data_IF_660336771166
#
_entry.id   IF_660336771166
#
_cell.length_a   1.000
_cell.length_b   1.000
_cell.length_c   1.000
_cell.angle_alpha   90.00
_cell.angle_beta   90.00
_cell.angle_gamma   90.00
#
_symmetry.space_group_name_H-M   'P 1'
#
loop_
_entity.id
_entity.type
_entity.pdbx_description
1 polymer ?
#
# COMPACT_ATOMS: atom_id res chain seq x y z
N UNK A 1 -25.46 4.27 13.66
CA UNK A 1 -24.08 3.99 14.86
C UNK A 1 -22.56 3.40 13.48
N UNK A 2 -21.63 4.59 13.91
CA UNK A 2 -20.64 3.91 12.82
C UNK A 2 -19.37 3.13 13.28
N UNK A 3 -19.12 2.86 14.61
CA UNK A 3 -18.97 1.62 15.06
C UNK A 3 -18.61 0.48 14.98
N UNK A 4 -19.99 -0.02 14.25
CA UNK A 4 -19.85 -1.01 13.77
C UNK A 4 -19.58 -1.26 12.11
N UNK A 5 -19.28 -0.03 11.66
CA UNK A 5 -19.04 -0.05 9.99
C UNK A 5 -17.68 -0.22 10.17
N UNK A 6 -17.61 -1.02 8.27
CA UNK A 6 -16.31 -1.15 7.78
C UNK A 6 -15.50 -0.51 7.80
N UNK A 7 -14.26 -0.32 7.68
CA UNK A 7 -13.25 0.61 8.18
C UNK A 7 -11.81 0.09 6.65
N UNK A 8 -11.63 1.49 5.92
CA UNK A 8 -10.65 1.72 4.90
C UNK A 8 -9.65 2.11 5.96
N UNK A 9 -8.44 1.58 6.03
CA UNK A 9 -7.69 1.92 6.57
C UNK A 9 -6.12 1.99 5.18
N UNK A 10 -5.72 3.25 5.52
CA UNK A 10 -4.49 3.95 5.10
C UNK A 10 -3.47 4.28 5.46
N UNK A 11 -2.27 3.33 5.52
CA UNK A 11 -0.89 3.52 5.95
C UNK A 11 0.32 3.95 5.59
N UNK A 12 0.91 5.16 4.98
CA UNK A 12 1.60 5.93 4.06
C UNK A 12 2.15 6.98 4.58
N UNK A 13 3.47 7.52 4.10
CA UNK A 13 3.67 9.19 4.36
C UNK A 13 3.21 10.32 3.66
N UNK A 14 2.86 10.82 4.22
CA UNK A 14 2.24 11.90 3.59
C UNK A 14 2.75 12.56 2.47
N UNK A 15 3.11 12.13 1.55
CA UNK A 15 3.63 12.98 0.33
C UNK A 15 2.81 12.97 -1.03
N UNK A 16 3.05 13.28 -1.87
CA UNK A 16 2.11 13.84 -2.98
C UNK A 16 1.92 12.32 -4.25
N UNK A 17 3.24 12.02 -4.07
CA UNK A 17 2.82 10.16 -4.64
C UNK A 17 2.18 9.14 -3.85
N UNK A 18 2.22 9.51 -2.66
CA UNK A 18 1.33 8.54 -1.98
C UNK A 18 0.24 9.23 -2.43
N UNK A 19 -0.68 9.77 -2.52
CA UNK A 19 -1.95 10.13 -3.10
C UNK A 19 -3.27 10.24 -2.68
N UNK A 20 -3.22 10.25 -0.73
CA UNK A 20 -3.93 10.12 0.21
C UNK A 20 -5.18 10.90 0.09
N UNK A 21 -4.85 12.39 -0.43
CA UNK A 21 -5.87 13.37 -0.98
C UNK A 21 -6.96 12.31 -2.09
N UNK A 22 -6.65 11.68 -3.38
CA UNK A 22 -7.37 11.42 -4.26
C UNK A 22 -8.07 9.88 -3.60
N UNK A 23 -7.28 9.14 -2.14
CA UNK A 23 -8.13 8.22 -1.80
C UNK A 23 -9.17 9.05 -0.83
N UNK A 24 -8.56 9.99 -0.22
CA UNK A 24 -10.16 10.54 0.67
C UNK A 24 -11.63 11.11 -0.36
N UNK A 25 -10.33 11.97 -1.65
CA UNK A 25 -11.79 12.16 -2.59
C UNK A 25 -12.27 11.43 -3.34
N UNK A 26 -11.97 10.09 -3.88
CA UNK A 26 -12.99 8.85 -3.67
C UNK A 26 -13.63 8.29 -2.92
N UNK A 27 -13.37 8.45 -1.47
CA UNK A 27 -14.40 8.32 -0.36
C UNK A 27 -15.63 9.33 -0.35
N UNK A 28 -15.21 10.40 -0.15
CA UNK A 28 -16.21 11.13 -0.06
C UNK A 28 -16.91 11.62 -1.10
N UNK A 29 -16.46 11.36 -2.49
CA UNK A 29 -17.41 11.77 -3.36
C UNK A 29 -18.39 10.37 -3.61
N UNK A 30 -18.55 9.26 -3.12
CA UNK A 30 -19.10 7.99 -3.35
C UNK A 30 -20.41 7.95 -2.27
N UNK A 31 -21.73 8.46 -2.19
CA UNK A 31 -22.55 8.86 -1.13
C UNK A 31 -22.67 7.41 -0.58
N UNK A 32 -22.65 6.15 -1.21
CA UNK A 32 -22.63 5.00 -0.69
C UNK A 32 -21.41 4.13 0.30
N UNK A 33 -20.27 4.44 0.14
CA UNK A 33 -18.59 4.46 0.87
C UNK A 33 -19.17 5.45 1.75
N UNK A 34 -19.91 7.44 2.26
CA UNK A 34 -19.91 7.54 2.99
C UNK A 34 -20.83 7.00 4.24
N UNK A 35 -22.02 6.61 3.86
CA UNK A 35 -23.23 6.45 4.39
C UNK A 35 -22.78 4.59 4.90
N UNK A 36 -21.74 4.27 4.55
CA UNK A 36 -21.70 2.48 5.44
C UNK A 36 -20.53 2.16 5.82
N UNK A 37 -19.20 2.92 5.33
CA UNK A 37 -17.94 2.69 6.06
C UNK A 37 -17.18 3.95 6.34
N UNK A 38 -15.98 3.43 7.03
CA UNK A 38 -15.09 4.77 7.77
C UNK A 38 -14.07 4.51 7.18
N UNK A 39 -13.18 6.08 6.77
CA UNK A 39 -11.91 5.98 6.34
C UNK A 39 -11.13 6.28 7.53
N UNK A 40 -9.85 5.42 7.41
CA UNK A 40 -8.50 6.07 8.91
C UNK A 40 -7.59 5.96 7.81
N UNK A 41 -6.96 7.19 8.21
CA UNK A 41 -5.63 7.39 7.80
C UNK A 41 -4.81 7.70 8.59
N UNK A 42 -3.31 7.00 8.76
CA UNK A 42 -2.77 6.43 9.89
C UNK A 42 -1.67 7.39 9.43
N UNK A 43 -1.16 8.78 10.68
CA UNK A 43 -0.24 9.74 10.49
C UNK A 43 0.64 9.58 11.45
N UNK A 44 1.88 9.42 11.69
CA UNK A 44 3.03 9.50 12.26
C UNK A 44 3.56 10.40 12.96
N UNK A 45 3.75 10.11 14.22
CA UNK A 45 4.02 11.78 15.07
C UNK A 45 3.12 12.77 15.45
N UNK A 46 1.73 12.83 15.24
CA UNK A 46 0.73 13.65 14.92
C UNK A 46 -0.20 12.92 16.37
N UNK A 47 -0.63 13.48 17.62
CA UNK A 47 -1.38 13.22 18.58
C UNK A 47 -3.09 13.57 17.96
N UNK A 48 -2.99 14.41 17.57
CA UNK A 48 -4.24 15.70 17.36
C UNK A 48 -4.60 15.81 15.89
N UNK A 49 -4.44 15.40 14.76
CA UNK A 49 -4.42 15.88 13.63
C UNK A 49 -5.21 17.02 13.36
N UNK A 50 -6.65 17.57 14.04
CA UNK A 50 -7.33 18.66 13.75
C UNK A 50 -6.79 19.77 14.56
N UNK A 51 -6.40 19.11 15.58
CA UNK A 51 -5.36 20.46 16.30
C UNK A 51 -4.14 21.17 15.91
N UNK A 52 -3.40 19.99 15.30
CA UNK A 52 -1.56 19.98 15.15
C UNK A 52 -1.37 20.07 13.42
N UNK A 53 -2.31 20.13 12.72
CA UNK A 53 -2.01 20.46 11.64
C UNK A 53 -1.14 21.57 10.60
N UNK A 54 -1.57 22.53 11.30
CA UNK A 54 -0.90 23.75 11.07
C UNK A 54 0.67 23.95 11.66
N UNK A 55 0.64 23.29 12.82
CA UNK A 55 2.33 22.75 13.11
C UNK A 55 3.58 22.12 12.03
N UNK A 56 2.69 21.13 12.00
CA UNK A 56 3.70 20.55 10.86
C UNK A 56 4.22 21.11 10.14
N UNK A 57 5.66 21.07 9.76
CA UNK A 57 6.26 21.69 8.63
C UNK A 57 6.15 21.11 7.02
N UNK A 58 6.61 21.68 6.06
CA UNK A 58 7.20 21.23 4.79
C UNK A 58 5.98 20.78 4.17
N UNK A 59 6.03 20.10 3.32
CA UNK A 59 5.36 19.00 2.20
C UNK A 59 4.40 18.35 2.96
N UNK A 60 4.56 17.31 4.27
CA UNK A 60 3.35 16.52 4.94
C UNK A 60 2.54 17.78 5.91
N UNK A 61 2.82 18.58 5.73
CA UNK A 61 1.70 19.44 6.49
C UNK A 61 1.10 19.91 5.55
N UNK A 62 1.12 20.50 3.91
CA UNK A 62 0.42 21.40 3.53
C UNK A 62 -0.74 20.05 3.00
N UNK A 63 -0.18 18.97 2.67
CA UNK A 63 -0.99 17.71 2.19
C UNK A 63 -1.92 17.30 3.86
N UNK A 64 -1.23 17.40 4.93
CA UNK A 64 -2.32 17.11 5.94
C UNK A 64 -3.83 18.70 6.64
N UNK A 65 -2.95 19.59 5.93
CA UNK A 65 -4.08 20.91 6.22
C UNK A 65 -5.07 20.16 4.81
N UNK A 66 -4.46 19.79 3.72
CA UNK A 66 -5.43 19.95 2.66
C UNK A 66 -6.73 18.60 3.17
N UNK A 67 -6.41 17.86 3.89
CA UNK A 67 -7.18 16.92 3.75
C UNK A 67 -8.03 17.60 5.23
N UNK A 68 -7.36 17.76 5.74
CA UNK A 68 -8.51 18.58 6.82
C UNK A 68 -9.19 19.14 6.85
N UNK A 69 -9.03 20.18 6.09
CA UNK A 69 -10.18 21.27 5.27
C UNK A 69 -11.27 20.15 4.10
N UNK A 70 -10.46 20.05 3.46
CA UNK A 70 -11.03 18.99 2.76
C UNK A 70 -12.40 18.24 3.51
N UNK A 71 -12.13 17.69 4.49
CA UNK A 71 -12.65 16.69 5.50
C UNK A 71 -13.86 17.52 5.95
N UNK A 72 -13.86 18.81 6.52
CA UNK A 72 -14.42 19.82 6.81
C UNK A 72 -15.43 20.80 6.00
N UNK A 73 -14.76 20.42 4.94
CA UNK A 73 -15.67 21.07 3.99
C UNK A 73 -16.99 19.95 3.79
N UNK A 74 -16.44 19.09 3.70
CA UNK A 74 -17.67 17.88 3.30
C UNK A 74 -18.62 17.28 4.74
N UNK A 75 -17.94 17.67 5.89
CA UNK A 75 -19.15 17.92 7.21
C UNK A 75 -18.55 16.17 7.75
N UNK A 76 -17.41 15.90 7.32
CA UNK A 76 -17.06 13.78 7.55
C UNK A 76 -16.31 13.87 8.35
N UNK A 77 -16.19 14.80 9.64
CA UNK A 77 -15.10 14.41 10.80
C UNK A 77 -15.87 13.00 11.29
N UNK A 78 -17.42 12.55 11.48
CA UNK A 78 -18.33 11.57 11.78
C UNK A 78 -17.58 10.40 11.05
N UNK A 79 -16.89 10.36 9.89
CA UNK A 79 -16.54 9.19 9.61
C UNK A 79 -14.94 9.06 8.34
N UNK A 80 -14.54 10.27 8.63
CA UNK A 80 -13.25 10.05 8.30
C UNK A 80 -12.22 10.31 9.64
N UNK A 81 -11.31 9.49 9.56
CA UNK A 81 -10.45 9.54 11.09
C UNK A 81 -8.66 9.60 10.52
N UNK A 82 -8.32 10.26 12.01
CA UNK A 82 -6.66 10.57 11.78
C UNK A 82 -6.16 9.44 13.12
N UNK A 83 -5.70 8.84 12.78
CA UNK A 83 -4.49 7.80 14.14
C UNK A 83 -3.29 7.88 14.23
N UNK A 84 -2.21 8.41 15.38
CA UNK A 84 -1.16 7.92 15.51
C UNK A 84 -0.87 6.59 15.40
N UNK A 85 -0.05 5.97 15.12
CA UNK A 85 0.55 4.56 14.88
C UNK A 85 2.56 5.19 15.02
N UNK A 86 2.87 4.57 15.98
CA UNK A 86 4.27 4.97 15.98
C UNK A 86 5.23 3.36 15.58
N UNK A 87 4.82 2.42 15.88
CA UNK A 87 5.57 1.29 15.91
C UNK A 87 4.37 0.20 14.85
N UNK A 88 5.12 -0.69 14.42
CA UNK A 88 4.56 -1.98 13.62
C UNK A 88 3.60 -3.02 14.32
N UNK A 89 3.78 -2.94 15.47
CA UNK A 89 3.19 -3.94 16.19
C UNK A 89 1.77 -3.65 16.64
N UNK A 90 1.67 -2.15 16.67
CA UNK A 90 -0.05 -1.73 16.87
C UNK A 90 -0.86 -1.51 15.39
N UNK A 91 0.49 -1.24 14.51
CA UNK A 91 -0.31 -1.29 12.95
C UNK A 91 -0.70 -2.42 12.91
N UNK A 92 -0.33 -3.69 12.75
CA UNK A 92 -0.66 -5.23 12.36
C UNK A 92 -1.54 -5.14 13.48
N UNK A 93 -1.70 -5.11 14.65
CA UNK A 93 -2.90 -5.41 15.22
C UNK A 93 -4.16 -4.28 15.16
N UNK A 94 -4.25 -3.26 14.63
CA UNK A 94 -5.18 -2.03 14.08
C UNK A 94 -5.44 -3.24 13.03
N UNK A 95 -4.36 -3.87 11.55
CA UNK A 95 -5.29 -4.30 10.80
C UNK A 95 -6.30 -5.55 11.06
N UNK A 96 -5.68 -6.56 12.45
CA UNK A 96 -6.35 -7.54 12.37
C UNK A 96 -7.81 -6.88 13.19
N UNK A 97 -8.01 -5.72 13.54
CA UNK A 97 -8.75 -5.03 14.12
C UNK A 97 -9.96 -4.78 12.76
N UNK A 98 -9.22 -4.10 11.92
CA UNK A 98 -9.80 -4.46 10.75
C UNK A 98 -10.67 -5.28 9.59
N UNK A 99 -9.82 -6.49 9.92
CA UNK A 99 -10.60 -7.90 9.21
C UNK A 99 -11.59 -8.30 10.10
N UNK A 100 -11.73 -8.06 11.33
CA UNK A 100 -12.64 -8.02 12.23
C UNK A 100 -14.26 -7.47 11.77
N UNK A 101 -14.20 -6.37 11.30
CA UNK A 101 -14.73 -5.23 11.06
C UNK A 101 -15.63 -5.24 9.26
N UNK A 102 -14.82 -6.53 8.66
CA UNK A 102 -15.01 -6.97 6.80
C UNK A 102 -14.28 -5.44 6.54
N UNK A 103 -13.39 -4.53 6.58
CA UNK A 103 -12.67 -3.79 6.60
C UNK A 103 -11.37 -4.18 5.22
N UNK A 104 -10.89 -2.94 4.62
CA UNK A 104 -9.91 -2.71 3.27
C UNK A 104 -8.38 -2.37 3.90
N UNK A 105 -7.58 -2.27 3.31
CA UNK A 105 -6.47 -1.53 3.36
C UNK A 105 -6.46 -0.63 2.18
N UNK A 106 -6.03 0.47 1.93
CA UNK A 106 -5.87 1.19 0.88
C UNK A 106 -4.66 2.10 0.71
N UNK A 107 -4.56 1.82 -0.84
CA UNK A 107 -2.92 2.66 -0.94
C UNK A 107 -2.65 3.32 -2.79
N UNK A 108 -3.30 3.98 -3.04
CA UNK A 108 -3.56 4.74 -4.26
C UNK A 108 -2.54 5.49 -5.21
N UNK A 109 -1.28 5.48 -4.12
CA UNK A 109 -0.64 5.53 -4.70
C UNK A 109 -0.37 5.80 -6.28
N UNK A 110 0.27 7.26 -6.74
CA UNK A 110 0.40 7.51 -8.27
C UNK A 110 1.51 6.76 -8.93
N UNK A 111 2.40 6.14 -8.11
CA UNK A 111 3.26 4.90 -8.76
C UNK A 111 3.81 4.11 -7.51
N UNK A 112 4.09 3.27 -7.24
CA UNK A 112 4.78 1.92 -6.25
C UNK A 112 5.70 1.33 -6.66
N UNK A 113 7.04 1.41 -6.33
CA UNK A 113 7.80 0.58 -6.82
C UNK A 113 8.19 -0.77 -6.35
N UNK A 114 7.60 -1.04 -4.88
CA UNK A 114 7.53 -2.34 -4.69
C UNK A 114 5.86 -2.87 -3.63
N UNK A 115 5.55 -1.80 -2.98
CA UNK A 115 4.31 -2.07 -1.75
C UNK A 115 4.54 -2.57 -0.59
N UNK A 116 5.13 -2.73 -0.04
CA UNK A 116 5.69 -3.62 1.58
C UNK A 116 4.31 -2.90 2.56
N UNK A 117 3.93 -1.59 2.36
CA UNK A 117 2.32 -1.77 3.37
C UNK A 117 1.12 -2.20 2.65
N UNK A 118 0.91 -2.42 1.28
CA UNK A 118 0.05 -3.63 1.45
C UNK A 118 0.15 -4.89 1.65
N UNK A 119 1.43 -5.50 1.09
CA UNK A 119 1.80 -6.98 1.72
C UNK A 119 1.84 -6.76 2.87
N UNK A 120 1.94 -6.03 3.70
CA UNK A 120 1.55 -5.89 5.22
C UNK A 120 0.28 -6.24 6.15
N UNK A 121 -0.43 -5.44 5.36
CA UNK A 121 -1.57 -5.22 5.54
C UNK A 121 -2.38 -6.97 5.39
N UNK A 122 -2.12 -7.33 3.71
CA UNK A 122 -2.28 -8.75 3.74
C UNK A 122 -2.04 -9.79 4.27
N UNK A 123 -0.39 -9.79 4.84
CA UNK A 123 -0.15 -10.65 5.66
C UNK A 123 -0.53 -10.66 7.15
N UNK A 124 -1.63 -9.89 7.73
CA UNK A 124 -2.45 -9.85 8.90
C UNK A 124 -4.23 -10.23 8.31
N UNK A 125 -4.15 -10.09 7.11
CA UNK A 125 -5.43 -10.89 7.03
C UNK A 125 -6.30 -10.05 6.04
N UNK A 126 -5.64 -8.18 5.61
CA UNK A 126 -6.71 -7.38 5.70
C UNK A 126 -7.04 -7.41 3.97
N UNK A 127 -7.74 -7.17 3.31
CA UNK A 127 -7.68 -7.10 1.57
C UNK A 127 -7.24 -5.93 1.39
N UNK A 128 -6.47 -5.78 0.62
CA UNK A 128 -5.79 -4.87 0.30
C UNK A 128 -7.00 -3.95 -0.96
N UNK A 129 -6.80 -2.43 -1.62
CA UNK A 129 -6.99 -2.05 -2.71
C UNK A 129 -5.65 -1.49 -3.26
N UNK A 130 -4.88 -1.68 -4.20
CA UNK A 130 -3.88 -0.75 -4.26
C UNK A 130 -3.67 0.15 -5.56
N UNK A 131 -2.91 0.42 -6.25
CA UNK A 131 -2.21 1.24 -7.25
C UNK A 131 -2.15 0.17 -8.28
N UNK A 132 -2.57 0.57 -9.69
CA UNK A 132 -2.19 -0.69 -10.68
C UNK A 132 -1.09 0.06 -11.00
N UNK A 133 -0.01 0.73 -10.77
CA UNK A 133 1.53 1.31 -11.17
C UNK A 133 2.51 0.86 -10.41
N UNK A 134 3.00 -0.06 -10.71
CA UNK A 134 4.75 -0.73 -10.32
C UNK A 134 4.56 -2.07 -9.29
N UNK A 135 4.78 -2.19 -8.57
CA UNK A 135 5.17 -3.36 -7.84
C UNK A 135 3.76 -3.87 -7.07
N UNK A 136 2.59 -3.29 -6.80
CA UNK A 136 1.38 -3.92 -6.10
C UNK A 136 0.80 -4.82 -7.46
N UNK A 137 0.98 -4.48 -8.88
CA UNK A 137 0.11 -5.13 -9.90
C UNK A 137 0.99 -6.71 -10.21
N UNK A 138 2.22 -7.22 -9.66
CA UNK A 138 2.64 -8.19 -9.65
C UNK A 138 1.92 -9.19 -8.86
N UNK A 139 1.76 -8.73 -7.38
CA UNK A 139 1.43 -9.62 -6.32
C UNK A 139 0.11 -9.33 -6.38
N UNK A 140 -0.66 -8.97 -6.94
CA UNK A 140 -2.23 -8.55 -6.65
C UNK A 140 -2.59 -9.64 -7.66
N UNK A 141 -2.19 -9.54 -8.52
CA UNK A 141 -2.26 -10.55 -9.41
C UNK A 141 -1.33 -11.77 -9.89
N UNK A 142 -1.45 -12.69 -9.36
CA UNK A 142 -0.40 -13.53 -9.76
C UNK A 142 -1.02 -15.31 -10.79
N UNK A 143 -0.36 -15.34 -11.51
CA UNK A 143 -0.80 -16.56 -12.43
C UNK A 143 -2.34 -16.67 -12.73
N UNK A 144 -2.44 -15.68 -13.05
CA UNK A 144 -4.53 -15.25 -12.86
C UNK A 144 -5.48 -15.43 -11.58
N UNK A 145 -5.21 -15.81 -10.60
CA UNK A 145 -5.10 -15.63 -9.37
C UNK A 145 -5.26 -13.88 -8.92
N UNK A 146 -6.64 -13.40 -8.18
CA UNK A 146 -6.42 -12.30 -8.08
C UNK A 146 -6.39 -12.34 -6.39
N UNK A 147 -5.60 -11.72 -5.17
CA UNK A 147 -5.12 -11.60 -4.11
C UNK A 147 -5.62 -9.90 -3.37
N UNK A 148 -6.07 -9.29 -4.31
CA UNK A 148 -6.20 -7.64 -4.23
C UNK A 148 -6.71 -7.25 -5.16
N UNK A 149 -7.53 -6.31 -5.02
CA UNK A 149 -8.37 -5.11 -6.29
C UNK A 149 -6.66 -3.83 -6.86
N UNK A 150 -6.79 -3.72 -7.71
CA UNK A 150 -5.74 -2.72 -8.55
C UNK A 150 -6.82 -1.68 -9.25
N UNK A 151 -6.48 -0.57 -8.60
CA UNK A 151 -7.42 0.17 -9.21
C UNK A 151 -6.22 1.67 -10.30
N UNK A 152 -6.74 2.56 -10.85
CA UNK A 152 -5.59 3.47 -11.51
C UNK A 152 -5.86 4.75 -10.53
N UNK A 153 -4.55 5.40 -9.96
CA UNK A 153 -4.69 6.31 -9.05
C UNK A 153 -4.92 7.57 -9.59
N UNK A 154 -5.49 7.90 -10.76
CA UNK A 154 -5.44 9.17 -11.69
C UNK A 154 -7.21 9.27 -11.74
N UNK A 155 -8.02 7.81 -11.75
CA UNK A 155 -9.48 8.23 -11.90
C UNK A 155 -9.67 7.57 -10.37
N UNK A 156 -10.29 8.77 -10.02
CA UNK A 156 -11.12 9.08 -8.93
C UNK A 156 -12.75 7.93 -8.31
N UNK A 157 -13.32 7.62 -9.73
CA UNK A 157 -14.40 7.03 -9.77
C UNK A 157 -13.96 5.47 -9.44
N UNK A 158 -12.69 4.65 -10.09
CA UNK A 158 -12.27 3.60 -10.26
C UNK A 158 -11.83 3.00 -9.00
N UNK A 159 -10.91 4.31 -8.36
CA UNK A 159 -10.59 3.81 -6.83
C UNK A 159 -12.28 3.79 -5.79
N UNK A 160 -12.92 4.62 -6.26
CA UNK A 160 -14.37 4.31 -5.13
C UNK A 160 -14.34 3.17 -5.92
N UNK A 161 -14.51 2.61 -6.77
CA UNK A 161 -15.69 1.06 -7.13
C UNK A 161 -14.67 0.45 -6.60
N UNK A 162 -13.20 0.62 -6.55
CA UNK A 162 -12.06 -0.40 -5.85
C UNK A 162 -12.55 -1.03 -4.61
N UNK A 163 -13.07 0.89 -3.77
CA UNK A 163 -13.29 0.13 -2.33
C UNK A 163 -14.35 -0.26 -1.94
N UNK A 164 -15.34 0.00 -3.02
CA UNK A 164 -16.72 -0.51 -3.27
C UNK A 164 -16.72 -2.41 -2.92
N UNK A 165 -16.49 -2.60 -4.40
CA UNK A 165 -15.89 -3.96 -4.42
C UNK A 165 -16.00 -4.71 -3.09
N UNK A 166 -14.87 -4.19 -2.10
CA UNK A 166 -14.17 -4.98 -0.91
C UNK A 166 -15.30 -4.44 0.36
N UNK A 167 -15.69 -3.53 0.03
CA UNK A 167 -16.85 -3.17 1.43
C UNK A 167 -17.86 -3.69 1.02
N UNK A 168 -18.70 -4.04 -0.09
CA UNK A 168 -20.21 -4.22 -0.29
C UNK A 168 -19.93 -6.04 -1.28
N UNK A 169 -19.07 -6.70 -1.76
CA UNK A 169 -18.88 -7.84 -1.51
C UNK A 169 -17.95 -8.48 -0.54
N UNK A 170 -19.19 -9.02 0.06
CA UNK A 170 -18.80 -9.54 2.02
C UNK A 170 -18.16 -10.75 1.23
N UNK A 171 -18.92 -11.45 0.68
CA UNK A 171 -18.14 -13.20 0.19
C UNK A 171 -16.75 -12.78 -0.65
N UNK A 172 -16.15 -11.86 -1.16
CA UNK A 172 -15.11 -11.90 -1.87
C UNK A 172 -13.99 -11.10 -1.00
N UNK A 173 -14.40 -9.89 -0.16
CA UNK A 173 -13.43 -9.83 1.13
C UNK A 173 -13.51 -10.94 1.67
N UNK A 174 -13.79 -11.54 2.46
CA UNK A 174 -13.55 -13.14 3.38
C UNK A 174 -12.78 -13.88 2.79
N UNK A 175 -13.42 -14.43 1.28
CA UNK A 175 -12.83 -15.35 0.42
C UNK A 175 -10.96 -14.79 0.57
N UNK A 176 -10.56 -13.40 0.09
CA UNK A 176 -9.43 -12.96 0.34
C UNK A 176 -9.07 -12.53 1.46
N UNK A 177 -9.46 -12.24 2.33
CA UNK A 177 -8.94 -12.45 3.79
C UNK A 177 -8.02 -13.78 4.02
N UNK A 178 -9.14 -14.86 3.94
CA UNK A 178 -8.86 -16.18 3.86
C UNK A 178 -7.64 -16.58 3.38
N UNK A 179 -7.35 -16.19 2.02
CA UNK A 179 -6.33 -16.79 1.11
C UNK A 179 -4.88 -16.04 0.99
N UNK A 180 -5.13 -14.55 1.50
CA UNK A 180 -3.80 -13.54 1.47
C UNK A 180 -2.77 -14.04 2.39
N UNK A 181 -2.99 -14.46 3.57
CA UNK A 181 -2.08 -14.86 4.62
C UNK A 181 -1.58 -15.47 4.30
N UNK A 182 -1.58 -16.50 3.83
CA UNK A 182 -0.97 -18.08 3.09
C UNK A 182 0.16 -17.68 2.25
N UNK A 183 -0.90 -16.93 1.08
CA UNK A 183 -0.03 -16.19 0.16
C UNK A 183 0.69 -15.58 0.28
N UNK A 184 0.94 -15.10 1.65
CA UNK A 184 2.04 -13.33 1.27
C UNK A 184 2.85 -14.24 2.34
N UNK A 185 2.61 -15.02 3.08
CA UNK A 185 3.50 -16.04 3.61
C UNK A 185 4.57 -16.96 2.78
N UNK A 186 4.13 -17.28 1.76
CA UNK A 186 4.53 -18.69 0.74
C UNK A 186 5.47 -17.68 0.03
N UNK A 187 4.77 -16.77 -0.46
CA UNK A 187 5.72 -16.00 -1.16
C UNK A 187 6.29 -14.92 -1.31
N UNK A 188 6.12 -14.10 0.21
CA UNK A 188 7.01 -12.62 0.05
C UNK A 188 7.25 -12.69 1.57
N UNK A 189 7.59 -13.55 1.92
CA UNK A 189 8.38 -13.56 3.59
C UNK A 189 9.84 -13.54 3.05
N UNK A 190 10.41 -12.63 4.52
CA UNK A 190 12.11 -13.10 4.34
C UNK A 190 12.94 -14.73 4.36
N UNK A 191 12.01 -15.68 4.71
CA UNK A 191 12.11 -16.54 4.40
C UNK A 191 11.93 -17.25 2.96
N UNK A 192 11.09 -17.07 2.27
CA UNK A 192 10.31 -17.58 1.11
C UNK A 192 12.04 -16.69 -0.14
N UNK A 193 12.01 -15.58 0.47
CA UNK A 193 12.92 -14.57 -0.27
C UNK A 193 14.24 -15.15 -0.19
N UNK A 194 14.92 -15.36 0.82
CA UNK A 194 16.14 -16.10 1.13
C UNK A 194 16.11 -17.28 0.45
N UNK A 195 15.31 -18.19 0.68
CA UNK A 195 15.19 -19.91 0.13
C UNK A 195 15.98 -19.32 -1.60
N UNK A 196 14.67 -18.59 -2.27
CA UNK A 196 15.03 -18.01 -3.82
C UNK A 196 16.27 -17.59 -4.05
N UNK A 197 16.64 -16.89 -3.37
CA UNK A 197 18.15 -16.03 -3.42
C UNK A 197 19.61 -17.53 -3.56
N UNK A 198 18.90 -17.91 -2.40
CA UNK A 198 20.10 -19.16 -2.40
C UNK A 198 19.93 -20.47 -3.92
N UNK A 199 18.95 -20.54 -4.20
CA UNK A 199 18.25 -21.42 -5.42
C UNK A 199 18.80 -20.79 -6.58
N UNK A 200 18.69 -19.87 -6.91
CA UNK A 200 19.27 -19.04 -7.91
C UNK A 200 20.81 -18.93 -7.64
N UNK A 201 21.74 -18.78 -6.56
CA UNK A 201 23.41 -19.02 -6.18
C UNK A 201 23.42 -20.52 -6.66
N UNK A 202 22.76 -21.35 -6.01
CA UNK A 202 23.37 -22.42 -6.58
C UNK A 202 22.75 -23.24 -7.39
N UNK A 203 22.32 -22.43 -8.41
CA UNK A 203 22.04 -22.58 -9.79
C UNK A 203 23.33 -22.37 -10.76
N UNK A 204 23.79 -21.05 -10.16
CA UNK A 204 24.74 -20.31 -10.90
C UNK A 204 25.97 -20.69 -10.39
N UNK A 205 26.69 -21.10 -9.31
CA UNK A 205 27.71 -21.85 -8.93
C UNK A 205 28.34 -23.05 -9.99
N UNK A 206 26.91 -23.94 -10.71
CA UNK A 206 26.84 -24.86 -11.54
C UNK A 206 27.19 -24.40 -12.86
N UNK A 207 27.22 -23.32 -13.19
CA UNK A 207 26.94 -23.04 -14.75
C UNK A 207 29.02 -21.88 -14.96
N UNK A 208 29.27 -22.50 -15.90
CA UNK A 208 31.03 -21.86 -16.06
C UNK A 208 30.78 -20.31 -16.18
N UNK A 209 30.96 -19.45 -15.38
CA UNK A 209 31.19 -18.25 -15.47
C UNK A 209 32.23 -18.04 -16.91
N UNK A 210 31.82 -17.47 -17.97
CA UNK A 210 32.53 -16.34 -19.20
C UNK A 210 32.70 -15.04 -18.09
N UNK A 211 34.00 -14.67 -17.24
CA UNK A 211 33.81 -13.62 -17.36
C UNK A 211 34.07 -12.89 -18.53
N UNK A 212 33.44 -11.39 -18.51
CA UNK A 212 33.74 -10.74 -19.34
C UNK A 212 35.08 -10.29 -19.64
N UNK A 213 35.70 -10.22 -21.07
CA UNK A 213 36.79 -9.63 -20.96
C UNK A 213 37.52 -8.16 -20.66
N UNK A 214 37.82 -7.73 -19.73
CA UNK A 214 38.34 -6.20 -19.13
C UNK A 214 39.12 -5.87 -19.53
N UNK A 215 39.28 -4.78 -21.14
CA UNK A 215 39.98 -4.58 -21.42
C UNK A 215 41.36 -3.89 -20.68
N UNK A 216 42.31 -4.23 -20.54
CA UNK A 216 43.30 -4.55 -20.21
C UNK A 216 43.96 -2.95 -19.55
N UNK A 217 43.27 -1.58 -20.27
CA UNK A 217 43.57 -0.55 -19.76
C UNK A 217 43.17 -0.23 -18.36
N UNK A 218 41.67 -0.85 -18.23
CA UNK A 218 40.99 -0.92 -16.84
C UNK A 218 41.36 -1.73 -15.42
N UNK A 219 42.98 -2.40 -15.99
CA UNK A 219 43.78 -3.25 -15.29
C UNK A 219 45.17 -2.92 -15.25
N UNK A 220 45.15 -1.54 -15.74
CA UNK A 220 46.55 -0.42 -15.92
C UNK A 220 47.78 -0.98 -16.56
N UNK A 221 46.97 -1.37 -17.52
CA UNK A 221 48.10 -2.20 -19.05
C UNK A 221 47.58 -1.54 -20.08
N UNK A 222 48.49 -1.17 -21.11
CA UNK A 222 48.47 -0.69 -22.42
C UNK A 222 47.10 0.85 -22.76
N UNK A 223 47.01 1.10 -23.95
CA UNK A 223 46.07 2.08 -24.11
C UNK A 223 44.76 1.86 -23.58
N UNK A 224 44.01 3.16 -23.76
CA UNK A 224 42.45 3.18 -23.44
C UNK A 224 41.91 2.28 -24.88
N UNK A 225 40.71 1.45 -24.61
CA UNK A 225 40.43 0.97 -25.68
C UNK A 225 39.93 2.26 -26.50
N UNK A 226 40.46 2.12 -27.73
CA UNK A 226 39.54 2.52 -28.79
C UNK A 226 38.40 2.43 -29.37
N UNK A 227 37.50 1.94 -28.27
CA UNK A 227 36.01 1.94 -28.94
C UNK A 227 34.87 2.49 -28.67
N UNK A 228 33.76 3.16 -28.88
CA UNK A 228 33.87 2.75 -30.69
C UNK A 228 32.66 4.21 -31.37
#
# INVERSE_FOLDING_TARGET
NRVEKPVIVSSSRLEPKKNVAGLLKAFLNDKKLNEEANLLIIVKGISNAYKEYSKVPGEPGRILKELIETVSAHKARDRVFFMNISNQKELAALYRVAVSKEGLFAMVSLYEPFGLAPLEAMACGLPAVATKNGGPSEFMIKSGVKYGILVDPEDIINIAEGLKKLIFDRRLNMELSKKIVDYVKKDYSWGATARRYLEVIEEKKRCPSKLPEIPSFFLGKGEPPLLL
#
